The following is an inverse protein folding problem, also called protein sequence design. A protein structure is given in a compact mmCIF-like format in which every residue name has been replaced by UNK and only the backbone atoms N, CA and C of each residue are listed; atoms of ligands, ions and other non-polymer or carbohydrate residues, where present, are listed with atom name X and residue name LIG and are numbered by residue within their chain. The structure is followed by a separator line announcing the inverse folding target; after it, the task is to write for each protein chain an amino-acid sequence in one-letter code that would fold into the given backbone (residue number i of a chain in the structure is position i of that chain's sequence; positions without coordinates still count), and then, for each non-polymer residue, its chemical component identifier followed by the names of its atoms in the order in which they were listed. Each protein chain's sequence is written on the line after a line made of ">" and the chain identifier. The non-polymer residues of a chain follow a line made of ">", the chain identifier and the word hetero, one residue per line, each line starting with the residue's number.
data_IF_658800950408
#
_entry.id   IF_658800950408
#
_cell.length_a   1.000
_cell.length_b   1.000
_cell.length_c   1.000
_cell.angle_alpha   90.00
_cell.angle_beta   90.00
_cell.angle_gamma   90.00
#
_symmetry.space_group_name_H-M   'P 1'
#
loop_
_entity.id
_entity.type
_entity.pdbx_description
1 polymer ?
#
# COMPACT_ATOMS: atom_id res chain seq x y z
N UNK A 1 -34.91 51.60 45.10
CA UNK A 1 -35.18 52.04 46.31
C UNK A 1 -33.61 52.09 46.87
N UNK A 2 -33.22 53.38 47.19
CA UNK A 2 -31.84 53.64 47.58
C UNK A 2 -30.43 53.15 47.09
N UNK A 3 -29.82 53.83 46.76
CA UNK A 3 -28.56 55.23 46.99
C UNK A 3 -27.35 54.13 47.53
N UNK A 4 -26.06 54.66 47.89
CA UNK A 4 -25.79 55.94 47.57
C UNK A 4 -24.03 55.46 47.51
N UNK A 5 -23.21 56.14 46.25
CA UNK A 5 -22.21 57.27 47.16
C UNK A 5 -21.01 57.20 48.25
N UNK A 6 -19.32 57.05 47.76
CA UNK A 6 -18.84 58.61 48.26
C UNK A 6 -17.47 58.12 47.39
N UNK A 7 -16.69 58.42 46.85
CA UNK A 7 -16.45 60.42 46.94
C UNK A 7 -15.46 60.02 48.16
N UNK A 8 -14.23 60.67 47.07
CA UNK A 8 -12.73 60.99 47.65
C UNK A 8 -11.68 60.66 47.10
N UNK A 9 -11.04 61.18 46.40
CA UNK A 9 -10.18 62.81 46.99
C UNK A 9 -8.60 62.48 47.89
N UNK A 10 -7.93 62.49 47.24
CA UNK A 10 -7.10 63.73 46.50
C UNK A 10 -5.51 63.66 46.92
N UNK A 11 -4.65 64.30 46.61
CA UNK A 11 -3.30 65.00 46.82
C UNK A 11 -2.25 63.98 46.56
N UNK A 12 -1.80 64.16 45.08
CA UNK A 12 -0.13 65.35 45.25
C UNK A 12 1.13 64.60 46.49
N UNK A 13 1.71 63.61 46.20
CA UNK A 13 3.07 64.57 46.79
C UNK A 13 4.10 64.35 45.93
N UNK A 14 4.95 64.95 45.75
CA UNK A 14 6.20 64.47 45.04
C UNK A 14 7.77 64.12 45.91
N UNK A 15 8.81 63.80 45.02
CA UNK A 15 9.81 63.33 45.41
C UNK A 15 10.07 62.05 46.74
N UNK A 16 11.14 61.70 46.39
CA UNK A 16 12.67 61.63 45.93
C UNK A 16 13.61 60.83 45.37
N UNK A 17 14.45 60.48 44.79
CA UNK A 17 15.54 59.37 43.85
C UNK A 17 16.29 59.06 44.74
N UNK A 18 16.49 57.79 45.02
CA UNK A 18 17.85 57.06 45.09
C UNK A 18 17.84 55.58 44.73
N UNK A 19 19.27 55.74 43.71
CA UNK A 19 19.45 54.37 42.69
C UNK A 19 19.44 53.42 42.98
N UNK A 20 19.34 51.97 43.15
CA UNK A 20 20.06 50.81 43.35
C UNK A 20 19.60 50.12 41.75
N UNK A 21 20.79 49.83 41.34
CA UNK A 21 20.57 48.64 40.28
C UNK A 21 20.39 47.15 40.90
N UNK A 22 19.72 46.68 40.79
CA UNK A 22 19.80 45.16 40.67
C UNK A 22 19.06 44.55 39.42
N UNK A 23 19.39 42.95 38.97
CA UNK A 23 19.28 42.90 37.62
C UNK A 23 17.80 42.68 37.24
N UNK A 24 18.07 42.76 35.78
CA UNK A 24 16.88 42.55 34.79
C UNK A 24 16.57 41.32 34.98
N UNK A 25 16.19 40.53 35.48
CA UNK A 25 15.33 39.13 35.59
C UNK A 25 14.35 39.56 34.26
N UNK A 26 14.90 39.28 33.45
CA UNK A 26 13.68 38.89 31.90
C UNK A 26 13.41 37.79 32.20
N UNK A 27 11.60 37.74 32.82
CA UNK A 27 10.87 36.99 32.92
C UNK A 27 10.49 36.16 31.07
N UNK A 28 11.07 35.31 30.54
CA UNK A 28 11.22 34.36 29.53
C UNK A 28 9.62 34.28 29.11
N UNK A 29 8.74 34.39 28.55
CA UNK A 29 7.73 33.31 28.18
C UNK A 29 8.02 32.38 28.11
N UNK A 30 7.67 30.81 28.88
CA UNK A 30 7.54 29.31 28.61
C UNK A 30 7.04 29.20 27.39
N UNK A 31 7.67 28.85 26.12
CA UNK A 31 7.30 29.04 25.20
C UNK A 31 6.78 26.48 25.09
N UNK A 32 5.26 26.95 25.14
CA UNK A 32 4.58 26.00 25.09
C UNK A 32 5.20 25.26 24.02
N UNK A 33 6.25 24.07 24.07
CA UNK A 33 6.67 23.23 23.05
C UNK A 33 5.26 22.16 22.57
N UNK A 34 4.46 22.49 21.63
CA UNK A 34 3.97 21.66 21.00
C UNK A 34 4.10 20.66 20.38
N UNK A 35 3.71 19.38 21.39
CA UNK A 35 4.35 18.23 19.98
C UNK A 35 3.91 18.10 18.96
N UNK A 36 4.10 18.92 17.75
CA UNK A 36 4.26 18.34 16.27
C UNK A 36 4.60 16.93 16.40
N UNK A 37 3.45 16.20 16.29
CA UNK A 37 2.83 15.08 15.38
C UNK A 37 3.52 15.04 14.30
N UNK A 38 4.68 14.39 13.63
CA UNK A 38 4.50 14.18 12.62
C UNK A 38 3.75 13.72 11.79
N UNK A 39 3.27 14.72 10.25
CA UNK A 39 1.74 13.70 9.99
C UNK A 39 2.30 12.62 9.70
N UNK A 40 1.88 11.48 9.72
CA UNK A 40 2.59 10.14 9.71
C UNK A 40 2.24 10.07 8.17
N UNK A 41 2.46 9.78 7.47
CA UNK A 41 2.39 9.64 5.76
C UNK A 41 1.16 8.74 5.90
N UNK A 42 0.36 8.82 5.42
CA UNK A 42 -1.36 8.75 5.16
C UNK A 42 -1.46 7.85 3.54
N UNK A 43 -1.06 6.26 3.88
CA UNK A 43 -1.34 5.89 2.57
C UNK A 43 -2.26 5.69 1.82
N UNK A 44 -2.30 5.76 0.59
CA UNK A 44 -3.13 5.93 -0.52
C UNK A 44 -4.20 5.09 -0.49
N UNK A 45 -5.71 5.69 -0.66
CA UNK A 45 -6.95 4.60 -0.81
C UNK A 45 -6.92 4.24 -2.14
N UNK A 46 -6.74 2.72 -2.24
CA UNK A 46 -6.57 1.77 -3.46
C UNK A 46 -8.13 2.49 -3.91
N UNK A 47 -8.26 3.04 -5.39
CA UNK A 47 -9.19 2.99 -6.38
C UNK A 47 -9.57 1.29 -7.13
N UNK A 48 -11.07 1.18 -6.76
CA UNK A 48 -12.06 0.27 -7.21
C UNK A 48 -11.94 0.21 -9.16
N UNK A 49 -11.45 -1.07 -9.28
CA UNK A 49 -11.43 -1.97 -10.77
C UNK A 49 -12.59 -2.56 -10.99
N UNK A 50 -13.05 -2.13 -12.22
CA UNK A 50 -14.15 -3.68 -13.05
C UNK A 50 -14.09 -4.70 -12.23
N UNK A 51 -13.01 -5.04 -12.57
CA UNK A 51 -12.15 -6.53 -12.37
C UNK A 51 -11.33 -6.40 -11.67
N UNK A 52 -10.69 -7.55 -11.35
CA UNK A 52 -8.98 -8.26 -10.82
C UNK A 52 -8.77 -8.82 -12.19
N UNK A 53 -7.34 -8.38 -12.91
CA UNK A 53 -6.53 -8.20 -14.17
C UNK A 53 -5.36 -8.79 -14.03
N UNK A 54 -4.84 -9.88 -13.86
CA UNK A 54 -3.50 -10.45 -14.15
C UNK A 54 -2.67 -10.48 -14.84
N UNK A 55 -3.09 -9.64 -16.09
CA UNK A 55 -2.59 -9.57 -17.31
C UNK A 55 -2.21 -8.15 -17.83
N UNK A 56 -2.70 -6.94 -16.85
CA UNK A 56 -2.90 -5.78 -17.03
C UNK A 56 -0.98 -5.37 -16.31
N UNK A 57 -0.35 -4.60 -17.34
CA UNK A 57 1.21 -4.47 -16.81
C UNK A 57 1.53 -4.52 -15.89
N UNK A 58 0.93 -3.88 -14.78
CA UNK A 58 1.39 -3.44 -13.54
C UNK A 58 1.70 -4.53 -12.67
N UNK A 59 0.87 -5.57 -12.98
CA UNK A 59 0.56 -6.66 -12.27
C UNK A 59 1.53 -7.70 -13.01
N UNK A 60 2.03 -7.82 -14.08
CA UNK A 60 2.96 -8.77 -14.91
C UNK A 60 4.85 -8.05 -14.35
N UNK A 61 4.76 -6.54 -14.37
CA UNK A 61 5.96 -6.17 -13.59
C UNK A 61 6.25 -6.25 -12.31
N UNK A 62 5.20 -6.48 -11.38
CA UNK A 62 5.37 -6.50 -10.16
C UNK A 62 5.93 -8.43 -9.67
N UNK A 63 5.10 -9.10 -10.96
CA UNK A 63 5.19 -10.45 -11.04
C UNK A 63 6.79 -10.80 -11.52
N UNK A 64 7.51 -9.79 -12.23
CA UNK A 64 8.67 -10.13 -13.10
C UNK A 64 8.83 -10.68 -14.45
N UNK A 65 7.47 -10.89 -14.84
CA UNK A 65 7.33 -11.68 -16.05
C UNK A 65 7.04 -10.87 -17.09
N UNK A 66 7.64 -9.89 -17.49
CA UNK A 66 7.97 -8.76 -18.82
C UNK A 66 9.48 -8.29 -18.23
N UNK A 67 10.38 -8.73 -18.63
CA UNK A 67 12.00 -7.80 -18.78
C UNK A 67 11.29 -6.24 -18.90
N UNK A 68 12.26 -5.68 -18.24
CA UNK A 68 12.44 -4.18 -18.46
C UNK A 68 12.87 -4.04 -20.43
N UNK A 69 12.10 -3.96 -21.43
CA UNK A 69 12.14 -3.74 -22.76
C UNK A 69 13.40 -3.52 -23.04
N UNK A 70 14.60 -4.30 -23.16
CA UNK A 70 15.74 -3.65 -23.87
C UNK A 70 16.05 -2.94 -24.38
N UNK A 71 15.23 -1.99 -25.16
CA UNK A 71 14.65 -1.29 -25.92
C UNK A 71 14.29 0.03 -25.87
N UNK A 72 13.91 0.38 -24.03
CA UNK A 72 13.13 0.98 -23.59
C UNK A 72 11.37 1.38 -24.14
N UNK A 73 11.01 0.50 -24.59
CA UNK A 73 9.72 0.43 -25.78
C UNK A 73 8.53 -0.70 -24.18
N UNK A 74 8.48 -0.09 -23.42
CA UNK A 74 6.84 -1.24 -22.89
C UNK A 74 6.16 -1.76 -23.97
N UNK A 75 6.58 -3.21 -23.58
CA UNK A 75 5.33 -3.84 -24.50
C UNK A 75 4.28 -4.20 -23.92
N UNK A 76 3.12 -3.32 -24.75
CA UNK A 76 2.07 -2.76 -24.47
C UNK A 76 0.83 -4.12 -24.31
N UNK A 77 1.16 -4.56 -23.10
CA UNK A 77 0.14 -5.69 -22.83
C UNK A 77 -1.01 -5.50 -23.40
N UNK A 78 -2.37 -6.50 -24.01
CA UNK A 78 -3.82 -6.09 -24.71
C UNK A 78 -4.62 -5.18 -23.37
N UNK A 79 -4.25 -6.06 -22.36
CA UNK A 79 -5.14 -5.68 -21.17
C UNK A 79 -4.67 -3.92 -20.74
N UNK A 80 -5.82 -3.24 -19.88
CA UNK A 80 -5.39 -1.87 -19.76
C UNK A 80 -5.06 -2.19 -18.43
N UNK A 81 -4.57 -0.48 -17.90
CA UNK A 81 -3.79 -0.15 -16.95
C UNK A 81 -4.91 -0.49 -15.49
N UNK A 82 -4.30 -1.01 -14.77
CA UNK A 82 -4.79 -1.16 -13.49
C UNK A 82 -4.56 0.14 -12.53
N UNK A 83 -5.55 0.48 -12.05
CA UNK A 83 -4.83 1.06 -10.20
C UNK A 83 -3.89 0.48 -9.25
N UNK A 84 -3.13 1.64 -9.06
CA UNK A 84 -2.24 1.36 -8.00
C UNK A 84 -2.60 0.96 -6.48
N UNK A 85 -1.63 0.02 -6.38
CA UNK A 85 -2.15 -0.58 -5.00
C UNK A 85 -2.57 0.34 -4.07
N UNK A 86 -3.30 0.05 -2.66
CA UNK A 86 -3.38 1.00 -1.56
C UNK A 86 -4.49 0.64 -0.19
N UNK A 87 -4.90 1.15 0.49
CA UNK A 87 -5.69 0.87 1.73
C UNK A 87 -6.88 0.48 1.13
N UNK A 88 -7.25 -0.32 1.60
CA UNK A 88 -8.75 -0.81 0.93
C UNK A 88 -10.00 -0.13 1.17
N UNK A 89 -10.82 0.91 0.71
CA UNK A 89 -11.76 1.66 1.31
C UNK A 89 -12.61 0.89 2.07
N UNK A 90 -13.40 2.07 2.94
CA UNK A 90 -14.38 1.43 3.97
C UNK A 90 -15.74 1.16 3.62
N UNK A 91 -15.81 1.31 2.61
CA UNK A 91 -17.17 0.69 2.13
C UNK A 91 -17.05 -0.32 0.99
N UNK A 92 -15.71 -0.92 0.55
CA UNK A 92 -15.44 -1.83 -0.11
C UNK A 92 -15.40 -3.30 0.95
N UNK A 93 -16.42 -4.50 1.06
CA UNK A 93 -16.45 -5.25 1.37
C UNK A 93 -16.36 -6.21 0.42
N UNK A 94 -14.66 -7.37 1.10
CA UNK A 94 -14.51 -7.93 -0.04
C UNK A 94 -15.06 -9.37 0.37
N UNK A 95 -15.62 -10.38 -0.62
CA UNK A 95 -16.36 -11.90 -0.68
C UNK A 95 -15.25 -12.49 -1.30
N UNK A 96 -14.22 -12.61 -2.20
CA UNK A 96 -13.12 -13.31 -2.40
C UNK A 96 -11.67 -12.88 -2.58
N UNK A 97 -10.90 -13.33 -3.13
CA UNK A 97 -9.42 -13.21 -3.58
C UNK A 97 -9.01 -13.79 -5.09
N UNK A 98 -8.74 -12.92 -5.71
CA UNK A 98 -7.66 -13.07 -6.95
C UNK A 98 -6.33 -13.09 -6.43
N UNK A 99 -5.47 -14.70 -6.58
CA UNK A 99 -4.52 -14.24 -6.65
C UNK A 99 -3.47 -14.18 -8.03
N UNK A 100 -2.45 -13.81 -8.30
CA UNK A 100 -1.66 -13.59 -9.59
C UNK A 100 -0.29 -13.60 -8.92
N UNK A 101 0.11 -15.21 -9.79
CA UNK A 101 1.85 -15.60 -9.43
C UNK A 101 2.11 -16.09 -10.70
N UNK A 102 3.48 -16.14 -10.93
CA UNK A 102 4.32 -16.74 -12.08
C UNK A 102 3.75 -17.95 -11.96
N UNK A 103 3.38 -18.54 -12.78
CA UNK A 103 2.78 -19.78 -13.51
C UNK A 103 3.94 -20.59 -13.95
N UNK A 104 3.29 -22.14 -14.04
CA UNK A 104 4.36 -22.81 -15.09
C UNK A 104 4.68 -22.14 -16.54
N UNK A 105 5.91 -22.61 -17.07
CA UNK A 105 5.58 -22.61 -18.79
C UNK A 105 4.94 -23.63 -19.24
N UNK A 106 3.99 -22.63 -19.93
CA UNK A 106 3.32 -23.30 -21.41
C UNK A 106 3.81 -23.83 -22.35
N UNK A 107 3.13 -24.80 -22.73
CA UNK A 107 3.74 -25.10 -23.98
C UNK A 107 2.57 -25.26 -25.27
N UNK A 108 2.84 -24.59 -26.27
CA UNK A 108 1.72 -25.20 -27.74
C UNK A 108 2.80 -24.93 -28.77
N UNK A 109 1.96 -24.85 -30.44
CA UNK A 109 2.42 -25.07 -31.15
C UNK A 109 3.38 -23.96 -31.75
N UNK A 110 3.36 -23.14 -30.92
CA UNK A 110 3.76 -21.38 -31.31
C UNK A 110 5.69 -22.00 -30.52
N UNK A 111 5.57 -22.43 -29.03
CA UNK A 111 6.84 -22.30 -28.22
C UNK A 111 6.58 -22.86 -26.58
N UNK A 112 7.30 -22.54 -25.98
CA UNK A 112 7.36 -22.02 -24.80
C UNK A 112 7.04 -20.86 -23.72
N UNK A 113 6.31 -20.54 -23.33
CA UNK A 113 5.95 -19.71 -22.93
C UNK A 113 5.79 -18.82 -21.62
N UNK A 114 6.34 -18.33 -21.04
CA UNK A 114 5.95 -17.68 -19.84
C UNK A 114 4.28 -17.66 -19.30
N UNK A 115 4.12 -17.79 -18.19
CA UNK A 115 2.87 -17.80 -17.72
C UNK A 115 2.11 -17.05 -16.53
N UNK A 116 0.95 -16.44 -16.51
CA UNK A 116 1.04 -15.92 -15.17
C UNK A 116 -0.27 -17.05 -14.88
N UNK A 117 -0.22 -17.61 -13.16
CA UNK A 117 -1.73 -18.24 -12.84
C UNK A 117 -2.49 -17.38 -12.62
N UNK A 118 -3.64 -17.54 -12.50
CA UNK A 118 -4.91 -16.38 -11.81
C UNK A 118 -5.18 -17.81 -11.12
N UNK A 119 -5.36 -17.55 -9.81
CA UNK A 119 -6.19 -18.30 -9.14
C UNK A 119 -7.56 -17.69 -8.17
N UNK A 120 -8.30 -18.03 -7.81
CA UNK A 120 -9.72 -17.32 -7.23
C UNK A 120 -9.83 -18.08 -5.90
N UNK A 121 -9.83 -17.54 -4.63
CA UNK A 121 -10.23 -18.29 -3.15
C UNK A 121 -11.01 -17.88 -2.44
N UNK A 122 -11.72 -18.54 -1.98
CA UNK A 122 -12.80 -18.11 -1.37
C UNK A 122 -12.86 -18.52 0.47
N UNK A 123 -13.84 -18.21 1.17
CA UNK A 123 -13.76 -18.56 2.83
C UNK A 123 -13.51 -17.77 3.33
N UNK A 124 -13.16 -17.84 5.16
CA UNK A 124 -12.72 -16.72 5.91
C UNK A 124 -11.77 -15.92 5.75
N UNK A 125 -12.40 -14.62 4.96
CA UNK A 125 -11.15 -13.65 4.88
C UNK A 125 -10.27 -12.87 6.01
N UNK A 126 -11.00 -13.05 7.07
CA UNK A 126 -10.86 -12.12 8.31
C UNK A 126 -9.82 -11.86 8.65
N UNK A 127 -8.97 -13.08 8.72
CA UNK A 127 -7.30 -13.14 9.44
C UNK A 127 -6.31 -12.45 8.10
N UNK A 128 -6.78 -12.44 6.56
CA UNK A 128 -5.92 -12.24 5.66
C UNK A 128 -6.24 -10.40 5.51
N UNK A 129 -7.56 -9.96 6.01
CA UNK A 129 -7.73 -8.65 5.91
C UNK A 129 -7.11 -7.87 7.37
N UNK A 130 -7.33 -8.65 8.60
CA UNK A 130 -6.90 -7.83 9.61
C UNK A 130 -5.09 -7.87 9.41
N UNK A 131 -4.74 -8.76 8.68
CA UNK A 131 -2.54 -8.64 8.44
C UNK A 131 -2.87 -7.34 7.22
N UNK A 132 -3.73 -7.31 6.90
CA UNK A 132 -3.48 -6.05 5.41
C UNK A 132 -3.76 -4.74 6.44
N UNK A 133 -4.44 -4.68 7.18
CA UNK A 133 -5.07 -3.70 8.16
C UNK A 133 -3.48 -2.84 9.10
N UNK A 134 -3.51 -4.22 9.86
CA UNK A 134 -1.78 -3.57 10.69
C UNK A 134 -0.90 -3.20 9.89
N UNK A 135 -0.25 -3.64 8.75
CA UNK A 135 1.12 -4.03 8.59
C UNK A 135 1.19 -3.12 7.06
N UNK A 136 0.84 -1.61 7.03
CA UNK A 136 1.43 -0.87 5.91
C UNK A 136 2.95 -0.53 5.74
N UNK A 137 3.80 -1.09 5.93
CA UNK A 137 5.02 -0.80 5.95
C UNK A 137 5.52 -1.33 4.66
N UNK A 138 6.29 -0.31 3.81
CA UNK A 138 7.25 -0.37 2.48
C UNK A 138 8.65 -1.54 3.09
N UNK A 139 8.94 -2.43 2.17
CA UNK A 139 9.76 -3.31 2.50
C UNK A 139 11.22 -2.88 3.04
N UNK A 140 11.84 -3.00 3.77
CA UNK A 140 12.73 -2.61 4.47
C UNK A 140 13.74 -4.45 4.54
N UNK A 141 15.14 -4.44 3.79
CA UNK A 141 16.41 -4.73 4.11
C UNK A 141 16.64 -5.34 2.48
N UNK A 142 17.86 -6.43 2.34
CA UNK A 142 18.86 -6.76 1.19
C UNK A 142 18.03 -8.07 1.02
N UNK A 143 17.21 -8.46 -0.21
CA UNK A 143 16.75 -10.06 -0.71
C UNK A 143 18.26 -10.46 -0.32
N UNK A 144 18.15 -12.33 0.03
CA UNK A 144 19.39 -12.74 0.56
C UNK A 144 19.20 -14.46 -0.24
N UNK A 145 19.38 -14.69 -1.61
CA UNK A 145 18.95 -15.99 -1.96
C UNK A 145 17.51 -16.14 -3.28
N UNK A 146 17.66 -16.84 -3.40
CA UNK A 146 16.16 -17.22 -4.40
C UNK A 146 15.44 -16.97 -3.62
N UNK A 147 14.60 -15.73 -3.66
CA UNK A 147 13.44 -15.20 -2.95
C UNK A 147 12.01 -16.13 -3.35
N UNK A 148 11.08 -15.77 -2.21
CA UNK A 148 9.82 -16.59 -2.57
C UNK A 148 8.87 -15.70 -3.56
N UNK A 149 8.02 -16.66 -4.20
CA UNK A 149 7.44 -16.37 -5.24
C UNK A 149 6.22 -15.26 -5.01
N UNK A 150 6.52 -14.20 -5.56
CA UNK A 150 6.09 -13.03 -6.19
C UNK A 150 4.66 -13.46 -6.20
N UNK A 151 3.46 -12.48 -5.55
CA UNK A 151 2.18 -12.80 -5.52
C UNK A 151 1.19 -11.92 -5.86
N UNK A 152 0.78 -11.16 -6.62
CA UNK A 152 -0.40 -9.97 -6.48
C UNK A 152 -1.50 -10.17 -5.58
N UNK A 153 -2.22 -9.75 -5.28
CA UNK A 153 -3.15 -9.87 -4.49
C UNK A 153 -4.63 -9.15 -4.61
N UNK A 154 -5.48 -9.43 -5.45
CA UNK A 154 -6.36 -8.56 -5.36
C UNK A 154 -8.00 -8.96 -4.65
N UNK A 155 -8.48 -8.27 -4.05
CA UNK A 155 -9.79 -8.47 -3.04
C UNK A 155 -10.81 -8.19 -4.38
N UNK A 156 -11.98 -9.01 -4.18
CA UNK A 156 -13.30 -8.73 -4.87
C UNK A 156 -14.31 -8.97 -4.47
N UNK A 157 -15.04 -8.16 -4.78
CA UNK A 157 -16.69 -8.04 -3.86
C UNK A 157 -17.69 -8.67 -4.23
N UNK A 158 -19.09 -8.94 -4.20
CA UNK A 158 -19.85 -9.20 -4.32
C UNK A 158 -20.39 -8.89 -6.19
N UNK A 159 -20.07 -7.87 -6.35
CA UNK A 159 -20.12 -7.55 -7.90
C UNK A 159 -19.28 -7.44 -8.64
N UNK A 160 -18.08 -8.39 -8.24
CA UNK A 160 -16.98 -8.30 -8.92
C UNK A 160 -15.98 -7.56 -9.35
N UNK A 161 -16.14 -6.61 -8.75
CA UNK A 161 -15.11 -5.58 -8.56
C UNK A 161 -14.15 -5.56 -7.65
N UNK A 162 -12.54 -5.36 -7.95
CA UNK A 162 -11.14 -5.28 -7.25
C UNK A 162 -10.81 -4.30 -6.56
N UNK A 163 -10.20 -4.43 -5.54
CA UNK A 163 -9.21 -3.71 -5.31
C UNK A 163 -7.97 -4.31 -4.96
N UNK A 164 -6.39 -3.63 -5.51
CA UNK A 164 -5.52 -4.22 -5.40
C UNK A 164 -5.24 -3.68 -3.23
N UNK A 165 -4.90 -4.35 -2.60
CA UNK A 165 -4.65 -3.85 -1.68
C UNK A 165 -2.84 -3.72 -1.28
N UNK A 166 -2.38 -2.68 -0.23
CA UNK A 166 -1.47 -3.15 -0.05
C UNK A 166 -0.91 -3.97 0.51
N UNK A 167 -0.33 -5.12 0.35
CA UNK A 167 0.05 -6.66 1.38
C UNK A 167 1.36 -6.38 1.60
N UNK A 168 1.66 -7.00 3.09
CA UNK A 168 2.84 -6.66 4.04
C UNK A 168 3.46 -8.03 2.77
N UNK A 169 4.73 -7.05 2.54
CA UNK A 169 5.87 -8.07 1.46
C UNK A 169 7.48 -8.48 2.37
N UNK A 170 8.12 -9.51 2.59
CA UNK A 170 9.33 -9.32 2.84
C UNK A 170 10.38 -8.38 2.35
N UNK A 171 11.29 -8.66 2.57
CA UNK A 171 12.51 -7.57 1.77
C UNK A 171 12.40 -7.88 0.17
N UNK A 172 12.25 -9.08 -0.04
CA UNK A 172 12.73 -9.40 -1.48
C UNK A 172 11.02 -8.82 -2.18
N UNK A 173 10.11 -8.36 -1.30
CA UNK A 173 9.02 -8.16 -2.05
C UNK A 173 7.82 -8.93 -2.60
N UNK A 174 7.51 -10.65 -1.82
CA UNK A 174 6.88 -11.51 -1.75
C UNK A 174 5.80 -10.94 -0.71
N UNK A 175 4.63 -11.53 -0.59
CA UNK A 175 3.62 -11.55 0.54
C UNK A 175 4.49 -12.21 2.02
N UNK A 176 4.28 -11.47 2.98
CA UNK A 176 5.19 -12.19 4.16
C UNK A 176 4.59 -13.52 4.45
N UNK A 177 5.38 -14.55 5.37
CA UNK A 177 4.51 -15.77 5.67
C UNK A 177 3.19 -15.99 6.40
N UNK A 178 3.06 -14.65 7.11
CA UNK A 178 1.68 -14.74 7.77
C UNK A 178 0.58 -14.29 6.46
N UNK A 179 1.23 -13.84 5.54
CA UNK A 179 0.18 -13.94 4.61
C UNK A 179 -0.19 -14.67 3.84
N UNK A 180 0.96 -15.45 3.41
CA UNK A 180 1.03 -16.60 2.59
C UNK A 180 -0.04 -17.83 3.46
N UNK A 181 0.20 -18.09 4.38
CA UNK A 181 -0.71 -18.95 5.70
C UNK A 181 -1.82 -18.21 5.27
N UNK A 182 -2.45 -17.36 5.62
CA UNK A 182 -3.56 -16.80 5.75
C UNK A 182 -4.29 -17.33 4.10
N UNK A 183 -3.36 -16.53 2.91
CA UNK A 183 -4.01 -17.25 1.40
C UNK A 183 -4.55 -19.24 1.25
N UNK A 184 -3.28 -19.55 1.81
CA UNK A 184 -3.28 -21.05 2.03
C UNK A 184 -4.44 -21.38 2.45
N UNK A 185 -4.92 -21.16 4.01
CA UNK A 185 -5.57 -21.43 4.23
C UNK A 185 -7.07 -21.13 3.49
N UNK A 186 -7.61 -20.26 2.71
CA UNK A 186 -8.27 -19.92 1.65
C UNK A 186 -8.90 -21.32 0.75
N UNK A 187 -10.06 -21.45 0.28
CA UNK A 187 -10.64 -22.92 -0.72
C UNK A 187 -10.79 -22.02 -1.90
N UNK A 188 -9.63 -22.62 -2.74
CA UNK A 188 -9.20 -22.42 -4.16
C UNK A 188 -10.79 -22.73 -4.62
N UNK A 189 -11.51 -22.16 -5.62
CA UNK A 189 -12.78 -22.47 -6.33
C UNK A 189 -12.16 -21.95 -8.06
N UNK A 190 -11.03 -21.94 -8.37
CA UNK A 190 -11.13 -21.57 -9.46
C UNK A 190 -9.20 -21.65 -9.83
N UNK A 191 -8.73 -21.70 -10.66
CA UNK A 191 -7.28 -21.73 -11.23
C UNK A 191 -7.04 -21.76 -12.70
N UNK A 192 -6.73 -20.54 -12.90
CA UNK A 192 -6.34 -20.39 -14.82
C UNK A 192 -4.91 -19.73 -15.06
N UNK A 193 -4.34 -20.61 -16.13
CA UNK A 193 -2.91 -20.41 -16.62
C UNK A 193 -2.76 -19.47 -17.95
N UNK A 194 -2.63 -18.55 -17.53
CA UNK A 194 -2.33 -17.66 -18.96
C UNK A 194 -1.54 -17.31 -19.40
N UNK A 195 -0.59 -17.61 -20.97
CA UNK A 195 0.34 -16.76 -21.43
C UNK A 195 1.05 -15.85 -21.90
N UNK A 196 1.79 -15.14 -21.19
CA UNK A 196 2.31 -13.92 -21.42
C UNK A 196 3.52 -13.70 -22.35
N UNK A 197 4.47 -14.27 -22.08
CA UNK A 197 5.74 -13.90 -23.14
C UNK A 197 5.93 -15.10 -23.82
N UNK A 198 6.78 -15.29 -25.18
CA UNK A 198 6.92 -16.34 -25.36
C UNK A 198 8.67 -16.58 -25.29
N UNK A 199 8.87 -17.31 -24.69
CA UNK A 199 10.71 -17.24 -24.29
C UNK A 199 11.62 -18.37 -25.20
N UNK A 200 10.72 -19.01 -25.69
CA UNK A 200 11.69 -20.29 -27.29
C UNK A 200 10.07 -20.50 -27.89
N UNK A 201 10.66 -19.81 -29.10
CA UNK A 201 9.51 -20.23 -30.45
C UNK A 201 10.06 -22.09 -30.69
N UNK A 202 9.23 -22.67 -31.51
CA UNK A 202 9.47 -23.71 -32.33
C UNK A 202 10.19 -23.63 -33.08
N UNK A 203 11.30 -24.15 -33.37
CA UNK A 203 12.40 -24.38 -34.53
C UNK A 203 11.00 -24.11 -35.81
N UNK A 204 11.24 -24.04 -37.12
CA UNK A 204 10.31 -24.77 -38.31
C UNK A 204 11.65 -26.89 -38.35
N UNK A 205 11.01 -27.56 -38.27
CA UNK A 205 11.71 -28.47 -38.98
C UNK A 205 12.67 -28.40 -39.93
N UNK A 206 14.04 -28.34 -39.79
CA UNK A 206 15.02 -28.66 -40.93
C UNK A 206 14.52 -29.94 -41.53
N UNK A 207 14.29 -29.92 -42.50
CA UNK A 207 13.66 -31.03 -44.20
C UNK A 207 14.87 -31.08 -44.18
#
# INVERSE_FOLDING_TARGET
>A
MTARARAGGGRSGRAVAVPVLLPVLVLGPALLAGCAGSPEPTTPVARVASQADCLAPQVLSALELVPASTDGKVRRTAHPDVPAAGRIPDDFMPESVVTCTTGERLRDASGTWAAVTQARLEGDLGPLLALIDRNRTEPAGTCGGEGPTRTVVWLVDALGRAVRPLVPVDPCGAPTQEVRDTLAALDGTDSTDYPVELLVPRGTPRS
#
